data_IF_350797606537
#
_entry.id   IF_350797606537
#
_cell.length_a   1.000
_cell.length_b   1.000
_cell.length_c   1.000
_cell.angle_alpha   90.00
_cell.angle_beta   90.00
_cell.angle_gamma   90.00
#
_symmetry.space_group_name_H-M   'P 1'
#
loop_
_entity.id
_entity.type
_entity.pdbx_description
1 polymer ?
#
# COMPACT_ATOMS: atom_id res chain seq x y z
N UNK A 1 33.65 38.09 -13.78
CA UNK A 1 32.38 37.51 -13.66
C UNK A 1 32.21 36.90 -13.04
N UNK A 2 31.37 36.62 -11.75
CA UNK A 2 31.73 35.94 -10.36
C UNK A 2 31.87 34.05 -10.93
N UNK A 3 32.69 33.80 -10.37
CA UNK A 3 32.66 32.07 -10.11
C UNK A 3 31.42 32.04 -8.92
N UNK A 4 30.72 31.04 -9.21
CA UNK A 4 29.58 30.49 -8.75
C UNK A 4 29.63 28.73 -8.70
N UNK A 5 30.26 28.41 -7.95
CA UNK A 5 30.46 27.03 -7.37
C UNK A 5 28.83 26.25 -7.22
N UNK A 6 28.05 25.56 -7.80
CA UNK A 6 27.09 24.83 -7.66
C UNK A 6 27.39 23.30 -6.71
N UNK A 7 27.24 23.65 -5.35
CA UNK A 7 26.92 22.10 -4.81
C UNK A 7 26.49 21.94 -4.62
N UNK A 8 26.27 20.67 -5.97
CA UNK A 8 24.96 19.64 -5.93
C UNK A 8 25.17 18.05 -5.22
N UNK A 9 23.68 18.44 -4.10
CA UNK A 9 23.45 17.78 -2.78
C UNK A 9 23.43 16.49 -3.59
N UNK A 10 24.25 15.34 -3.25
CA UNK A 10 24.03 14.15 -3.75
C UNK A 10 23.10 13.72 -2.67
N UNK A 11 21.75 13.43 -4.22
CA UNK A 11 20.36 12.87 -3.56
C UNK A 11 20.87 10.86 -3.66
N UNK A 12 21.23 10.62 -2.13
CA UNK A 12 21.48 9.22 -2.09
C UNK A 12 20.58 8.32 -3.56
N UNK A 13 20.98 8.13 -4.59
CA UNK A 13 20.30 7.14 -5.14
C UNK A 13 19.96 6.01 -4.27
N UNK A 14 19.10 6.03 -3.74
CA UNK A 14 18.39 4.67 -3.13
C UNK A 14 17.72 3.85 -3.76
N UNK A 15 18.76 2.80 -4.97
CA UNK A 15 18.34 1.83 -5.58
C UNK A 15 17.40 1.80 -5.89
N UNK A 16 16.75 2.05 -7.13
CA UNK A 16 15.90 1.74 -7.78
C UNK A 16 15.42 0.46 -7.94
N UNK A 17 15.58 -0.95 -7.36
CA UNK A 17 15.13 -1.61 -7.70
C UNK A 17 14.11 -2.28 -8.70
N UNK A 18 14.35 -2.53 -9.34
CA UNK A 18 13.22 -3.30 -10.56
C UNK A 18 12.71 -4.26 -9.78
N UNK A 19 12.52 -4.07 -8.62
CA UNK A 19 11.79 -5.59 -7.99
C UNK A 19 10.22 -5.18 -8.39
N UNK A 20 9.49 -6.36 -8.83
CA UNK A 20 7.89 -6.38 -8.96
C UNK A 20 7.38 -6.18 -7.93
N UNK A 21 6.11 -5.00 -7.99
CA UNK A 21 5.66 -4.78 -7.20
C UNK A 21 4.35 -5.55 -6.96
N UNK A 22 4.03 -5.64 -5.85
CA UNK A 22 2.29 -6.47 -5.88
C UNK A 22 1.49 -5.39 -5.79
N UNK A 23 0.33 -5.77 -6.17
CA UNK A 23 -0.85 -4.65 -6.09
C UNK A 23 -1.80 -5.68 -6.46
N UNK A 24 -3.08 -4.78 -5.09
CA UNK A 24 -4.84 -4.66 -6.00
C UNK A 24 -5.13 -3.79 -6.80
N UNK A 25 -5.49 -4.05 -8.36
CA UNK A 25 -5.78 -3.57 -9.13
C UNK A 25 -7.54 -3.31 -9.43
N UNK A 26 -8.01 -2.16 -8.57
CA UNK A 26 -10.05 -2.62 -7.98
C UNK A 26 -10.64 -2.64 -9.62
N UNK A 27 -11.37 -3.51 -10.01
CA UNK A 27 -11.86 -3.83 -11.36
C UNK A 27 -12.83 -3.07 -11.69
N UNK A 28 -12.70 -2.60 -13.07
CA UNK A 28 -13.38 -1.34 -13.63
C UNK A 28 -12.66 0.38 -13.26
N UNK A 29 -11.81 0.30 -12.96
CA UNK A 29 -10.73 1.22 -12.56
C UNK A 29 -9.45 1.18 -12.81
N UNK A 30 -9.31 2.13 -13.53
CA UNK A 30 -7.95 2.49 -13.97
C UNK A 30 -6.35 2.80 -12.96
N UNK A 31 -6.95 3.48 -11.94
CA UNK A 31 -6.31 3.90 -11.06
C UNK A 31 -6.84 3.70 -9.46
N UNK A 32 -5.84 4.04 -8.46
CA UNK A 32 -6.41 3.83 -6.66
C UNK A 32 -5.92 2.42 -6.64
N UNK A 33 -4.51 1.93 -6.87
CA UNK A 33 -3.40 0.78 -6.52
C UNK A 33 -3.46 0.72 -5.44
N UNK A 34 -4.01 -0.43 -4.52
CA UNK A 34 -3.34 -1.10 -3.35
C UNK A 34 -2.26 -1.60 -3.19
N UNK A 35 -0.60 -0.87 -3.13
CA UNK A 35 0.43 -1.63 -2.83
C UNK A 35 0.40 -2.61 -2.01
N UNK A 36 0.85 -3.45 -1.52
CA UNK A 36 1.48 -4.88 -0.96
C UNK A 36 2.74 -4.78 -0.72
N UNK A 37 2.80 -4.47 0.57
CA UNK A 37 4.49 -4.29 1.23
C UNK A 37 4.99 -5.54 1.65
N UNK A 38 6.11 -5.66 1.17
CA UNK A 38 6.90 -6.85 1.53
C UNK A 38 6.55 -7.48 2.84
N UNK A 39 7.30 -6.46 3.50
CA UNK A 39 7.83 -6.67 4.70
C UNK A 39 6.90 -6.40 6.19
N UNK A 40 5.41 -5.74 5.27
CA UNK A 40 4.66 -5.71 6.67
C UNK A 40 3.04 -6.17 6.10
N UNK A 41 2.22 -6.19 7.25
CA UNK A 41 1.46 -6.43 6.86
C UNK A 41 -0.15 -5.79 6.90
N UNK A 42 -0.86 -6.06 5.77
CA UNK A 42 -0.87 -4.28 4.84
C UNK A 42 -2.57 -4.68 5.20
N UNK A 43 -3.20 -3.84 5.78
CA UNK A 43 -4.43 -3.82 6.39
C UNK A 43 -5.38 -2.87 5.93
N UNK A 44 -6.84 -3.61 5.42
CA UNK A 44 -7.60 -2.80 4.20
C UNK A 44 -8.92 -3.33 5.26
N UNK A 45 -9.89 -1.71 5.34
CA UNK A 45 -11.15 -1.55 6.28
C UNK A 45 -11.51 -0.03 6.18
N UNK A 46 -12.71 0.44 6.77
CA UNK A 46 -13.12 1.77 7.35
C UNK A 46 -12.77 2.25 8.05
N UNK A 47 -11.80 1.71 9.26
CA UNK A 47 -11.84 2.29 10.20
C UNK A 47 -9.85 3.30 9.88
N UNK A 48 -9.75 4.66 11.17
CA UNK A 48 -8.41 5.18 10.71
C UNK A 48 -7.66 4.40 10.84
N UNK A 49 -7.16 2.99 11.29
CA UNK A 49 -5.94 2.35 11.97
C UNK A 49 -5.59 1.15 11.07
N UNK A 50 -6.38 2.01 9.63
CA UNK A 50 -5.50 0.97 8.58
C UNK A 50 -4.72 1.45 7.26
N UNK A 51 -3.84 0.38 6.81
CA UNK A 51 -3.25 0.80 5.76
C UNK A 51 -3.60 1.40 4.24
N UNK A 52 -5.26 0.78 4.32
CA UNK A 52 -5.75 1.79 3.15
C UNK A 52 -7.29 1.45 3.83
N UNK A 53 -6.93 2.91 3.62
CA UNK A 53 -8.94 2.90 4.30
C UNK A 53 -9.95 3.24 2.82
N UNK A 54 -10.56 2.41 3.34
CA UNK A 54 -12.08 2.31 2.16
C UNK A 54 -13.05 3.39 2.53
N UNK A 55 -13.66 4.42 1.79
CA UNK A 55 -14.54 4.92 2.19
C UNK A 55 -15.99 4.74 1.11
N UNK A 56 -17.06 4.58 1.30
CA UNK A 56 -18.06 4.39 0.55
C UNK A 56 -19.72 5.50 0.99
N UNK A 57 -19.28 6.06 0.11
CA UNK A 57 -20.82 7.30 0.06
C UNK A 57 -21.45 6.58 0.34
N UNK A 58 -22.42 5.58 -0.68
CA UNK A 58 -23.57 5.03 -0.92
C UNK A 58 -23.86 4.31 0.16
N UNK A 59 -22.53 3.45 0.44
CA UNK A 59 -22.93 1.95 1.23
C UNK A 59 -21.93 2.10 3.02
N UNK A 60 -21.83 2.97 3.30
CA UNK A 60 -20.78 3.60 4.54
C UNK A 60 -20.26 2.39 5.78
N UNK A 61 -21.49 1.29 5.78
CA UNK A 61 -21.24 0.38 6.76
C UNK A 61 -21.17 -1.25 5.99
N UNK A 62 -20.92 -1.40 4.47
CA UNK A 62 -20.11 -2.43 3.89
C UNK A 62 -19.47 -2.92 4.40
N UNK A 63 -18.20 -2.04 4.43
CA UNK A 63 -16.69 -2.71 4.81
C UNK A 63 -16.54 -2.21 6.38
N UNK A 64 -16.25 -3.55 7.20
CA UNK A 64 -15.45 -3.46 8.35
C UNK A 64 -14.76 -2.16 8.62
N UNK A 65 -14.20 -1.95 9.70
CA UNK A 65 -13.68 -1.24 10.53
C UNK A 65 -12.35 -1.39 10.03
N UNK A 66 -11.75 -3.16 10.51
CA UNK A 66 -10.69 -3.79 10.10
C UNK A 66 -11.58 -4.74 9.28
N UNK A 67 -11.32 -4.66 7.59
CA UNK A 67 -12.05 -5.85 7.26
C UNK A 67 -11.64 -7.48 6.39
N UNK A 68 -10.10 -7.15 6.03
CA UNK A 68 -9.11 -7.85 5.63
C UNK A 68 -7.35 -7.26 5.87
N UNK A 69 -7.05 -8.73 5.82
CA UNK A 69 -5.52 -8.13 5.90
C UNK A 69 -4.42 -9.35 5.02
N UNK A 70 -3.44 -8.49 4.07
CA UNK A 70 -2.67 -9.19 2.94
C UNK A 70 -1.28 -9.46 4.14
N UNK A 71 -0.62 -10.43 3.98
CA UNK A 71 0.86 -10.55 3.96
C UNK A 71 0.79 -11.47 3.39
N UNK A 72 3.00 -11.28 3.08
CA UNK A 72 3.44 -12.16 2.59
C UNK A 72 3.91 -13.07 3.32
N UNK A 73 3.61 -14.56 2.95
CA UNK A 73 4.33 -15.78 4.05
C UNK A 73 5.70 -15.57 3.72
N UNK A 74 6.58 -16.61 4.63
CA UNK A 74 7.75 -16.59 4.41
C UNK A 74 8.56 -17.51 2.94
N UNK A 75 7.49 -18.24 2.86
CA UNK A 75 7.44 -19.08 1.40
C UNK A 75 7.29 -17.96 0.13
N UNK A 76 7.44 -16.45 0.49
CA UNK A 76 7.03 -15.68 -0.52
C UNK A 76 5.21 -15.67 -0.99
N UNK A 77 4.71 -16.59 -0.27
CA UNK A 77 3.34 -16.73 -1.30
C UNK A 77 2.66 -15.51 -0.57
N UNK A 78 1.61 -14.82 -1.42
CA UNK A 78 0.47 -13.37 -0.77
C UNK A 78 -0.76 -14.19 -0.20
N UNK A 79 -1.22 -13.85 1.16
CA UNK A 79 -2.10 -14.53 1.57
C UNK A 79 -3.08 -13.34 2.06
N UNK A 80 -4.14 -13.09 1.78
CA UNK A 80 -5.74 -12.57 2.44
C UNK A 80 -6.28 -13.54 3.65
N UNK A 81 -6.53 -12.49 4.69
CA UNK A 81 -7.24 -13.49 5.42
C UNK A 81 -8.71 -12.37 6.32
N UNK A 82 -9.20 -12.86 6.00
CA UNK A 82 -10.82 -11.86 6.53
C UNK A 82 -10.39 -11.92 8.05
N UNK A 83 -11.09 -10.06 8.83
CA UNK A 83 -10.89 -10.36 10.15
C UNK A 83 -12.30 -9.97 10.47
N UNK A 84 -12.63 -11.34 10.76
CA UNK A 84 -14.36 -11.42 10.99
C UNK A 84 -14.37 -11.03 12.89
N UNK A 85 -15.52 -10.22 12.77
CA UNK A 85 -15.45 -9.62 14.48
C UNK A 85 -15.80 -10.89 14.69
N UNK A 86 -15.05 -11.30 16.15
CA UNK A 86 -15.66 -12.15 17.21
C UNK A 86 -17.20 -11.55 17.55
#
# INVERSE_FOLDING_TARGET
MESTTTEACSVDEEDCSDSEVACLMRVGKKSEWLRLFENTEVTVGRGVNVTYQLLSASCPLMISRLHCTFKRKEDGQWTVTDKKVK
#
